data_IF_802766699181
#
_entry.id   IF_802766699181
#
_cell.length_a   1.000
_cell.length_b   1.000
_cell.length_c   1.000
_cell.angle_alpha   90.00
_cell.angle_beta   90.00
_cell.angle_gamma   90.00
#
_symmetry.space_group_name_H-M   'P 1'
#
loop_
_entity.id
_entity.type
_entity.pdbx_description
1 polymer ?
#
# COMPACT_ATOMS: atom_id res chain seq x y z
N UNK A 1 11.31 -3.09 9.77
CA UNK A 1 10.76 -2.06 9.88
C UNK A 1 9.27 -1.86 9.72
N UNK A 2 8.60 -0.65 9.64
CA UNK A 2 7.13 -0.88 9.16
C UNK A 2 6.95 -0.15 8.08
N UNK A 3 5.97 -1.19 6.95
CA UNK A 3 6.05 -1.52 5.85
C UNK A 3 4.76 -0.91 5.10
N UNK A 4 4.51 -0.16 4.59
CA UNK A 4 3.09 -0.01 3.60
C UNK A 4 2.79 -0.58 2.50
N UNK A 5 1.65 -1.58 2.10
CA UNK A 5 1.66 -1.84 0.89
C UNK A 5 0.97 -0.78 -0.32
N UNK A 6 1.52 -0.54 -1.46
CA UNK A 6 0.47 0.33 -2.16
C UNK A 6 0.85 -0.55 -3.64
N UNK A 7 -0.61 -0.57 -4.34
CA UNK A 7 -0.45 -0.73 -5.73
C UNK A 7 -1.96 -0.76 -6.24
N UNK A 8 -2.13 -1.14 -7.42
CA UNK A 8 -3.33 -0.64 -8.40
C UNK A 8 -4.72 -1.67 -7.65
N UNK A 9 -5.36 -1.13 -6.26
CA UNK A 9 -6.16 -2.32 -5.90
C UNK A 9 -6.98 -1.92 -7.05
N UNK A 10 -8.35 -1.08 -7.48
CA UNK A 10 -9.07 -0.62 -8.52
C UNK A 10 -8.97 -1.46 -9.80
N UNK A 11 -8.12 -2.23 -9.63
CA UNK A 11 -7.90 -2.53 -11.30
C UNK A 11 -8.12 -4.33 -11.15
N UNK A 12 -7.37 -4.76 -9.45
CA UNK A 12 -7.34 -6.16 -9.24
C UNK A 12 -8.45 -6.51 -8.45
N UNK A 13 -9.88 -6.07 -8.46
CA UNK A 13 -11.08 -5.83 -7.32
C UNK A 13 -11.16 -7.56 -7.33
N UNK A 14 -10.88 -8.16 -7.37
CA UNK A 14 -11.54 -9.59 -7.06
C UNK A 14 -10.15 -10.56 -6.34
N UNK A 15 -8.83 -10.13 -6.55
CA UNK A 15 -7.50 -10.60 -6.11
C UNK A 15 -7.04 -9.67 -4.94
N UNK A 16 -7.09 -8.35 -5.79
CA UNK A 16 -6.09 -7.55 -4.75
C UNK A 16 -5.89 -7.80 -3.09
N UNK A 17 -6.63 -8.39 -2.31
CA UNK A 17 -6.95 -8.93 -0.99
C UNK A 17 -5.89 -10.22 -0.80
N UNK A 18 -5.90 -10.64 -1.49
CA UNK A 18 -5.17 -12.02 -1.74
C UNK A 18 -3.76 -11.67 -1.93
N UNK A 19 -3.69 -10.60 -3.12
CA UNK A 19 -1.52 -10.38 -3.48
C UNK A 19 -1.77 -9.71 -2.46
N UNK A 20 -2.43 -8.80 -2.03
CA UNK A 20 -1.74 -8.41 -0.65
C UNK A 20 -1.56 -9.06 0.97
N UNK A 21 -2.36 -9.91 0.98
CA UNK A 21 -2.38 -10.71 2.35
C UNK A 21 -0.75 -11.40 1.89
N UNK A 22 -0.81 -12.32 0.73
CA UNK A 22 0.29 -12.91 0.57
C UNK A 22 1.70 -12.37 0.54
N UNK A 23 1.93 -10.64 -0.16
CA UNK A 23 3.09 -9.79 0.87
C UNK A 23 3.18 -9.41 1.67
N UNK A 24 1.51 -9.73 2.49
CA UNK A 24 1.94 -9.27 3.99
C UNK A 24 2.70 -10.34 5.30
N UNK A 25 2.16 -11.46 4.50
CA UNK A 25 2.88 -12.77 5.40
C UNK A 25 4.14 -12.98 4.54
N UNK A 26 4.69 -12.38 3.76
CA UNK A 26 6.02 -12.14 3.25
C UNK A 26 6.98 -11.85 4.03
N UNK A 27 6.81 -10.40 3.98
CA UNK A 27 7.20 -9.80 4.86
C UNK A 27 7.30 -10.01 6.45
N UNK A 28 6.10 -10.05 6.94
CA UNK A 28 6.27 -10.35 8.39
C UNK A 28 7.24 -11.78 8.69
N UNK A 29 7.08 -12.75 7.82
CA UNK A 29 7.81 -14.03 8.16
C UNK A 29 9.50 -13.47 8.10
N UNK A 30 9.58 -11.98 7.45
CA UNK A 30 11.30 -11.63 7.27
C UNK A 30 11.34 -10.68 8.84
N UNK A 31 9.89 -10.27 9.38
CA UNK A 31 10.54 -9.65 10.85
C UNK A 31 9.92 -8.16 10.48
N UNK A 32 9.29 -7.69 9.29
CA UNK A 32 8.79 -6.39 9.25
C UNK A 32 7.20 -6.55 10.15
N UNK A 33 6.74 -5.24 10.02
CA UNK A 33 5.22 -5.40 10.71
C UNK A 33 4.76 -4.31 9.32
N UNK A 34 3.86 -4.75 8.88
CA UNK A 34 3.02 -4.35 7.97
C UNK A 34 1.82 -3.65 8.08
N UNK A 35 1.76 -2.78 7.00
CA UNK A 35 0.37 -2.05 7.12
C UNK A 35 -0.17 -2.22 5.86
N UNK A 36 -1.64 -2.81 5.36
CA UNK A 36 -2.28 -3.38 4.96
C UNK A 36 -3.72 -2.29 4.41
N UNK A 37 -3.30 -1.71 3.74
CA UNK A 37 -4.64 -1.38 3.02
C UNK A 37 -5.64 -1.54 2.65
N UNK A 38 -5.64 -3.40 2.01
CA UNK A 38 -6.00 -3.66 1.70
C UNK A 38 -7.26 -4.51 2.95
N UNK A 39 -6.95 -4.43 4.20
CA UNK A 39 -7.56 -4.39 4.95
C UNK A 39 -8.88 -3.76 5.41
N UNK A 40 -9.14 -2.40 4.68
CA UNK A 40 -9.80 -1.30 4.93
C UNK A 40 -11.21 -2.06 4.11
N UNK A 41 -12.48 -1.62 4.63
CA UNK A 41 -14.04 -2.42 4.18
C UNK A 41 -13.95 -1.91 2.55
N UNK A 42 -14.81 -2.93 1.71
CA UNK A 42 -14.61 -2.79 0.34
C UNK A 42 -16.48 -1.52 0.33
N UNK A 43 -16.17 -0.96 -0.54
CA UNK A 43 -16.96 0.03 -1.15
C UNK A 43 -17.18 1.16 -0.74
N UNK A 44 -16.10 1.58 0.03
CA UNK A 44 -15.90 3.10 0.10
C UNK A 44 -15.67 3.99 -1.58
N UNK A 45 -15.84 4.76 -1.71
CA UNK A 45 -14.82 5.95 -2.89
C UNK A 45 -13.78 6.54 -2.58
N UNK A 46 -13.24 6.48 -4.44
CA UNK A 46 -11.52 6.88 -3.81
C UNK A 46 -11.29 7.76 -3.42
N UNK A 47 -11.86 8.91 -3.45
CA UNK A 47 -11.71 9.76 -2.53
C UNK A 47 -11.76 9.81 -0.99
N UNK A 48 -12.53 8.54 -0.42
CA UNK A 48 -12.72 8.10 0.92
C UNK A 48 -11.74 7.55 1.67
N UNK A 49 -10.97 7.08 0.77
CA UNK A 49 -9.75 5.86 1.06
C UNK A 49 -8.70 7.02 1.03
N UNK A 50 -8.68 7.43 0.16
CA UNK A 50 -7.49 8.47 -0.04
C UNK A 50 -6.75 8.76 1.63
N UNK A 51 -7.46 9.23 2.18
CA UNK A 51 -7.17 10.33 3.65
C UNK A 51 -7.02 9.00 4.75
N UNK A 52 -7.54 8.02 4.42
CA UNK A 52 -7.03 6.88 5.18
C UNK A 52 -5.90 5.99 5.02
N UNK A 53 -5.60 6.13 3.64
CA UNK A 53 -4.40 5.64 3.14
C UNK A 53 -2.81 6.46 3.53
N UNK A 54 -3.48 7.60 3.44
CA UNK A 54 -2.05 8.02 3.48
C UNK A 54 -2.03 8.19 5.08
N UNK A 55 -2.82 8.14 6.51
CA UNK A 55 -2.63 8.28 7.60
C UNK A 55 -2.14 6.98 7.97
N UNK A 56 -2.34 6.02 7.27
CA UNK A 56 -1.28 4.62 7.30
C UNK A 56 -0.10 4.25 6.95
N UNK A 57 0.44 5.13 5.89
CA UNK A 57 1.11 5.63 5.21
C UNK A 57 2.27 6.10 6.29
N UNK A 58 1.67 7.43 6.94
CA UNK A 58 2.31 8.34 8.26
C UNK A 58 2.71 7.25 8.87
N UNK A 59 2.16 6.29 9.16
CA UNK A 59 2.49 5.29 10.63
C UNK A 59 3.87 4.18 9.74
N UNK A 60 3.92 3.93 8.99
CA UNK A 60 5.27 3.29 8.26
C UNK A 60 6.43 4.21 8.02
N UNK A 61 7.18 3.10 7.42
CA UNK A 61 8.49 3.66 7.68
C UNK A 61 9.22 3.59 6.42
N UNK A 62 8.51 2.57 5.44
CA UNK A 62 8.23 2.51 3.80
C UNK A 62 7.29 2.13 3.26
N UNK A 63 7.06 2.27 1.79
CA UNK A 63 6.43 2.39 0.87
C UNK A 63 6.64 0.68 -0.10
N UNK A 64 5.78 -0.10 0.15
CA UNK A 64 6.24 -1.26 -0.81
C UNK A 64 5.15 -1.49 -2.06
N UNK A 65 5.87 -0.68 -2.95
CA UNK A 65 4.96 -0.71 -4.36
C UNK A 65 5.15 -1.91 -5.31
N UNK A 66 3.69 -2.32 -5.78
CA UNK A 66 3.60 -3.24 -6.19
C UNK A 66 3.37 -2.77 -7.72
N UNK A 67 3.88 -4.10 -8.68
CA UNK A 67 4.50 -4.18 -9.95
C UNK A 67 3.49 -2.54 -10.99
N UNK A 68 2.38 -3.01 -10.71
CA UNK A 68 1.30 -2.26 -11.29
C UNK A 68 1.21 -0.75 -10.94
N UNK A 69 2.10 -0.61 -9.81
CA UNK A 69 1.98 0.65 -9.46
C UNK A 69 1.94 1.92 -10.64
N UNK A 70 2.50 1.95 -11.04
CA UNK A 70 2.51 2.84 -12.62
C UNK A 70 1.27 3.40 -12.96
N UNK A 71 0.02 2.20 -12.83
CA UNK A 71 -1.13 2.43 -13.60
C UNK A 71 -1.91 2.55 -12.42
N UNK A 72 -1.79 2.91 -11.02
CA UNK A 72 -2.74 2.90 -10.10
C UNK A 72 -2.24 4.53 -9.77
N UNK A 73 -3.46 6.16 -9.98
CA UNK A 73 -2.85 7.10 -9.38
C UNK A 73 -3.12 7.01 -7.95
N UNK A 74 -3.77 6.49 -7.13
CA UNK A 74 -3.84 6.19 -6.28
C UNK A 74 -2.63 5.65 -5.24
N UNK A 75 -1.93 4.93 -5.86
CA UNK A 75 0.01 4.52 -5.71
C UNK A 75 1.23 5.34 -6.54
N UNK A 76 0.67 6.11 -7.32
CA UNK A 76 1.37 7.52 -7.64
C UNK A 76 1.71 8.22 -6.30
N UNK A 77 0.36 8.63 -5.97
CA UNK A 77 0.43 9.83 -5.57
C UNK A 77 1.01 9.25 -3.70
N UNK A 78 0.38 8.38 -3.38
CA UNK A 78 0.90 7.66 -2.21
C UNK A 78 2.51 7.61 -2.29
N UNK A 79 3.37 7.19 -3.22
CA UNK A 79 4.75 7.11 -4.06
C UNK A 79 5.15 8.25 -3.48
N UNK A 80 4.75 9.83 -4.33
CA UNK A 80 5.10 10.80 -4.00
C UNK A 80 5.09 11.13 -2.82
N UNK A 81 4.23 11.16 -1.59
CA UNK A 81 4.27 11.43 -0.20
C UNK A 81 5.10 10.73 0.21
N UNK A 82 5.17 9.38 0.43
CA UNK A 82 6.95 9.07 0.95
C UNK A 82 7.65 9.39 0.33
N UNK A 83 7.81 10.09 -0.57
CA UNK A 83 9.13 10.44 -1.14
C UNK A 83 9.58 11.86 -0.07
N UNK A 84 7.98 12.38 0.07
CA UNK A 84 8.23 13.98 0.56
C UNK A 84 8.73 13.80 1.82
N UNK A 85 8.08 12.64 2.42
CA UNK A 85 8.37 12.44 3.59
C UNK A 85 9.60 11.51 3.89
N UNK A 86 10.65 11.57 3.33
CA UNK A 86 12.19 10.79 3.56
C UNK A 86 11.74 9.13 3.73
N UNK A 87 10.46 9.08 3.46
CA UNK A 87 10.18 7.20 3.64
C UNK A 87 11.20 6.33 2.51
N UNK A 88 11.72 5.13 2.95
CA UNK A 88 12.16 4.45 2.51
C UNK A 88 10.88 3.61 1.05
N UNK A 89 11.60 3.87 -0.52
CA UNK A 89 10.58 2.82 -1.62
C UNK A 89 11.76 1.84 -1.99
N UNK A 90 10.27 0.99 -1.92
CA UNK A 90 10.71 -0.93 -2.03
C UNK A 90 9.67 -0.78 -3.45
N UNK A 91 10.28 -1.71 -4.16
CA UNK A 91 9.54 -2.27 -5.52
C UNK A 91 9.76 -3.73 -5.47
N UNK A 92 8.27 -4.41 -5.90
CA UNK A 92 7.88 -5.98 -6.33
C UNK A 92 8.57 -6.36 -7.74
#
# INVERSE_FOLDING_TARGET
MKIYLSGAMASCMDTYQQIFANKQYELEYAGHIVVNPAALPVGLDSDRYMPICLSMLDAADAIYLFNDWEHSNGALLEKAYAEYQGKEVLYG
#
